data_IF_174778852882
#
_entry.id   IF_174778852882
#
_cell.length_a   1.000
_cell.length_b   1.000
_cell.length_c   1.000
_cell.angle_alpha   90.00
_cell.angle_beta   90.00
_cell.angle_gamma   90.00
#
_symmetry.space_group_name_H-M   'P 1'
#
loop_
_entity.id
_entity.type
_entity.pdbx_description
1 polymer ?
#
# COMPACT_ATOMS: atom_id res chain seq x y z
N UNK A 1 35.37 -11.23 -10.83
CA UNK A 1 34.22 -11.35 -10.75
C UNK A 1 33.33 -10.67 -9.21
N UNK A 2 32.65 -9.58 -9.73
CA UNK A 2 31.99 -9.05 -8.08
C UNK A 2 30.74 -9.48 -8.61
N UNK A 3 30.43 -10.35 -7.29
CA UNK A 3 29.04 -11.38 -6.73
C UNK A 3 27.88 -9.97 -6.77
N UNK A 4 27.06 -9.55 -7.87
CA UNK A 4 26.12 -8.79 -7.72
C UNK A 4 25.02 -9.55 -6.70
N UNK A 5 25.24 -8.48 -5.32
CA UNK A 5 24.16 -9.19 -4.93
C UNK A 5 22.41 -8.88 -5.43
N UNK A 6 21.61 -9.72 -5.42
CA UNK A 6 20.07 -9.46 -5.60
C UNK A 6 20.07 -8.29 -5.56
N UNK A 7 19.11 -7.47 -6.22
CA UNK A 7 18.70 -6.27 -5.72
C UNK A 7 17.22 -6.55 -5.07
N UNK A 8 17.64 -6.87 -3.85
CA UNK A 8 16.32 -6.84 -2.91
C UNK A 8 15.81 -5.89 -2.86
N UNK A 9 14.23 -5.71 -2.80
CA UNK A 9 13.46 -4.37 -2.36
C UNK A 9 13.96 -2.96 -2.86
N UNK A 10 13.49 -2.61 -4.26
CA UNK A 10 14.33 -1.65 -4.98
C UNK A 10 14.74 -0.44 -4.09
N UNK A 11 15.38 0.28 -3.76
CA UNK A 11 16.00 1.75 -3.07
C UNK A 11 14.71 1.92 -2.21
N UNK A 12 15.00 1.93 -1.42
CA UNK A 12 13.09 2.62 -0.67
C UNK A 12 13.57 4.35 0.57
N UNK A 13 15.28 4.49 0.26
CA UNK A 13 15.84 5.56 0.73
C UNK A 13 14.86 6.45 1.01
N UNK A 14 13.82 6.97 0.96
CA UNK A 14 12.66 7.88 0.55
C UNK A 14 12.22 7.90 1.68
N UNK A 15 11.56 6.74 2.19
CA UNK A 15 11.05 6.44 3.51
C UNK A 15 12.02 5.92 4.47
N UNK A 16 13.44 5.68 4.28
CA UNK A 16 13.92 5.51 5.49
C UNK A 16 13.74 6.28 6.62
N UNK A 17 13.61 7.98 6.52
CA UNK A 17 13.32 8.94 7.87
C UNK A 17 11.92 8.69 8.47
N UNK A 18 11.43 7.41 7.86
CA UNK A 18 10.45 7.34 8.16
C UNK A 18 9.77 5.62 9.22
N UNK A 19 11.13 5.29 8.62
CA UNK A 19 11.41 3.95 9.22
C UNK A 19 10.49 3.93 10.59
N UNK A 20 9.83 2.55 10.86
CA UNK A 20 9.90 2.23 12.42
C UNK A 20 9.98 0.75 12.55
N UNK A 21 9.91 0.18 14.26
CA UNK A 21 10.03 -0.77 14.55
C UNK A 21 9.01 -2.28 13.53
N UNK A 22 9.10 -3.02 12.56
CA UNK A 22 8.49 -3.95 12.51
C UNK A 22 7.45 -4.46 12.90
N UNK A 23 6.59 -4.71 12.28
CA UNK A 23 4.95 -5.33 12.39
C UNK A 23 5.39 -6.71 12.04
N UNK A 24 5.01 -8.00 13.28
CA UNK A 24 4.61 -8.86 13.01
C UNK A 24 3.89 -10.00 12.70
N UNK A 25 4.11 -10.84 11.83
CA UNK A 25 2.69 -11.62 10.79
C UNK A 25 2.81 -12.93 11.26
N UNK A 26 2.01 -13.74 11.79
CA UNK A 26 1.61 -14.89 11.57
C UNK A 26 1.40 -15.79 10.65
N UNK A 27 1.76 -16.20 9.82
CA UNK A 27 1.58 -16.99 8.51
C UNK A 27 0.35 -18.10 8.73
N UNK A 28 0.25 -18.84 8.59
CA UNK A 28 -1.13 -19.99 8.64
C UNK A 28 0.11 -21.17 8.69
N UNK A 29 1.18 -21.56 8.23
CA UNK A 29 2.13 -22.21 9.09
C UNK A 29 2.40 -22.52 10.66
N UNK A 30 2.24 -21.21 11.12
CA UNK A 30 2.64 -20.74 12.14
C UNK A 30 4.29 -20.00 12.17
N UNK A 31 4.84 -19.73 11.18
CA UNK A 31 5.73 -19.24 10.81
C UNK A 31 5.64 -17.60 11.41
N UNK A 32 6.42 -16.94 11.81
CA UNK A 32 6.43 -15.58 12.15
C UNK A 32 7.34 -15.07 10.84
N UNK A 33 6.82 -13.88 10.33
CA UNK A 33 7.83 -13.18 9.64
C UNK A 33 7.94 -11.90 10.21
N UNK A 34 8.77 -10.92 9.86
CA UNK A 34 8.70 -9.42 10.06
C UNK A 34 8.28 -8.85 8.87
N UNK A 35 7.09 -7.87 8.47
CA UNK A 35 7.71 -6.98 7.65
C UNK A 35 7.85 -5.26 7.96
N UNK A 36 8.86 -4.76 7.17
CA UNK A 36 9.31 -3.80 7.44
C UNK A 36 7.93 -2.53 7.63
N UNK A 37 8.12 -1.72 8.28
CA UNK A 37 7.03 -0.30 8.94
C UNK A 37 7.40 0.67 8.70
N UNK A 38 6.87 1.35 8.10
CA UNK A 38 6.56 3.11 7.92
C UNK A 38 5.58 4.10 8.23
N UNK A 39 5.96 4.66 9.34
CA UNK A 39 5.28 6.27 10.09
C UNK A 39 5.42 7.53 9.05
N UNK A 40 3.81 7.58 8.64
CA UNK A 40 3.99 8.95 7.96
C UNK A 40 2.63 9.87 8.54
N UNK A 41 2.79 10.79 8.57
CA UNK A 41 1.79 12.13 8.98
C UNK A 41 1.81 12.98 7.58
N UNK A 42 0.57 13.03 7.26
CA UNK A 42 -0.15 13.72 6.78
C UNK A 42 -1.22 15.45 7.50
N UNK A 43 -1.69 15.90 6.60
CA UNK A 43 -2.35 17.09 6.65
C UNK A 43 -3.95 16.74 6.27
N UNK A 44 -4.52 17.44 7.07
CA UNK A 44 -5.93 17.28 6.76
C UNK A 44 -6.54 18.02 5.37
N UNK A 45 -7.48 17.92 4.71
CA UNK A 45 -7.84 18.62 3.32
C UNK A 45 -8.76 19.38 3.93
N UNK A 46 -7.97 21.11 3.28
CA UNK A 46 -9.16 22.33 4.29
C UNK A 46 -9.66 22.77 3.21
N UNK A 47 -8.92 22.86 1.60
CA UNK A 47 -9.93 23.11 0.48
C UNK A 47 -11.89 22.78 0.36
N UNK A 48 -11.76 22.48 -0.94
CA UNK A 48 -13.33 22.33 -1.07
C UNK A 48 -13.69 20.75 -1.26
N UNK A 49 -14.90 21.08 -0.79
CA UNK A 49 -15.42 19.32 -0.56
C UNK A 49 -15.54 18.43 -1.55
N UNK A 50 -14.70 17.08 -1.59
CA UNK A 50 -14.74 16.20 -2.92
C UNK A 50 -15.90 15.96 -3.27
N UNK A 51 -16.55 15.60 -4.75
CA UNK A 51 -17.61 14.55 -5.06
C UNK A 51 -17.37 13.35 -4.71
N UNK A 52 -17.01 12.71 -3.80
CA UNK A 52 -16.84 11.49 -3.15
C UNK A 52 -16.02 11.04 -1.87
N UNK A 53 -15.97 10.92 -0.76
CA UNK A 53 -15.30 10.63 0.22
C UNK A 53 -15.09 9.76 0.27
N UNK A 54 -15.70 8.22 -0.44
CA UNK A 54 -15.74 6.70 -0.61
C UNK A 54 -16.11 6.49 1.18
N UNK A 55 -17.58 6.49 1.03
CA UNK A 55 -18.06 6.51 2.82
C UNK A 55 -16.93 6.89 3.88
N UNK A 56 -17.28 8.30 3.71
CA UNK A 56 -16.15 9.22 4.87
C UNK A 56 -14.88 8.76 4.94
N UNK A 57 -14.26 8.02 3.98
CA UNK A 57 -13.13 8.88 4.53
C UNK A 57 -12.25 9.61 4.49
N UNK A 58 -10.94 10.00 5.29
CA UNK A 58 -10.30 11.11 5.78
C UNK A 58 -9.63 11.83 4.44
N UNK A 59 -9.98 12.42 4.03
CA UNK A 59 -9.40 13.44 2.72
C UNK A 59 -8.33 14.19 3.39
N UNK A 60 -7.03 13.68 2.69
CA UNK A 60 -6.01 14.54 3.31
C UNK A 60 -5.26 15.57 1.89
N UNK A 61 -4.24 16.36 2.51
CA UNK A 61 -3.78 16.94 1.73
C UNK A 61 -2.86 16.67 1.25
N UNK A 62 -2.43 16.75 -0.20
CA UNK A 62 -1.18 16.16 -0.45
C UNK A 62 -0.60 17.25 -1.80
N UNK A 63 0.37 18.12 -1.42
CA UNK A 63 0.78 19.23 -1.91
C UNK A 63 -0.19 20.53 -2.44
N UNK A 64 -1.35 20.85 -2.21
CA UNK A 64 -2.62 21.48 -2.22
C UNK A 64 -3.94 20.77 -3.13
N UNK A 65 -3.26 19.40 -3.06
CA UNK A 65 -5.05 18.29 -3.78
C UNK A 65 -5.34 17.52 -2.41
N UNK A 66 -6.48 17.28 -2.70
CA UNK A 66 -7.38 16.75 -1.76
C UNK A 66 -6.86 14.93 -2.68
N UNK A 67 -6.76 14.43 -1.55
CA UNK A 67 -6.42 12.45 -1.71
C UNK A 67 -6.95 11.81 -0.64
N UNK A 68 -7.19 10.42 -1.01
CA UNK A 68 -7.11 9.21 -0.18
C UNK A 68 -5.77 8.86 0.62
N UNK A 69 -5.47 8.64 1.84
CA UNK A 69 -4.09 8.17 2.31
C UNK A 69 -3.52 7.23 1.12
N UNK A 70 -4.40 6.41 0.96
CA UNK A 70 -3.66 5.14 -0.44
C UNK A 70 -3.48 5.87 -1.83
N UNK A 71 -3.37 7.24 -2.12
CA UNK A 71 -3.24 7.81 -3.34
C UNK A 71 -2.24 8.80 -2.93
N UNK A 72 -2.21 9.04 -1.74
CA UNK A 72 -1.04 10.16 -0.98
C UNK A 72 0.12 9.22 -1.29
N UNK A 73 -0.05 8.17 -0.50
CA UNK A 73 1.28 6.91 -0.74
C UNK A 73 2.10 6.50 -1.81
N UNK A 74 0.51 6.07 -2.85
CA UNK A 74 0.86 6.22 -4.30
C UNK A 74 1.58 7.56 -4.45
N UNK A 75 1.20 8.80 -4.84
CA UNK A 75 2.06 10.19 -5.32
C UNK A 75 3.46 10.17 -4.90
N UNK A 76 3.78 9.54 -3.44
CA UNK A 76 5.13 9.39 -3.45
C UNK A 76 5.63 8.14 -3.43
N UNK A 77 5.32 7.27 -4.11
CA UNK A 77 6.37 6.36 -4.54
C UNK A 77 6.44 7.13 -6.04
N UNK A 78 5.38 7.61 -7.02
CA UNK A 78 5.86 8.53 -8.00
C UNK A 78 6.22 9.36 -8.45
N UNK A 79 6.82 10.41 -7.30
CA UNK A 79 7.11 11.05 -7.40
C UNK A 79 9.06 10.80 -7.17
N UNK A 80 9.10 9.47 -6.72
CA UNK A 80 10.45 8.92 -6.88
C UNK A 80 10.72 7.58 -8.14
N UNK A 81 9.49 7.88 -8.75
CA UNK A 81 9.69 6.89 -10.17
C UNK A 81 9.51 6.10 -10.20
N UNK A 82 8.39 5.86 -8.89
CA UNK A 82 7.77 4.05 -9.35
C UNK A 82 6.62 4.20 -10.27
N UNK A 83 5.98 3.68 -10.86
CA UNK A 83 4.94 3.05 -10.92
C UNK A 83 3.35 2.62 -10.14
N UNK A 84 2.51 2.78 -10.16
CA UNK A 84 1.39 1.93 -8.78
C UNK A 84 0.38 2.23 -8.74
N UNK A 85 -0.87 1.89 -8.35
CA UNK A 85 -2.03 1.71 -8.03
C UNK A 85 -2.75 1.45 -6.81
N UNK A 86 -3.55 2.28 -6.22
CA UNK A 86 -4.41 1.95 -5.33
C UNK A 86 -5.79 0.53 -5.69
N UNK A 87 -5.43 -0.08 -4.78
CA UNK A 87 -6.12 -1.15 -5.06
C UNK A 87 -7.18 -0.93 -4.38
N UNK A 88 -8.22 -0.42 -5.16
CA UNK A 88 -9.74 -0.88 -4.64
C UNK A 88 -10.31 -1.73 -4.43
N UNK A 89 -10.25 -2.67 -3.70
CA UNK A 89 -10.71 -4.04 -3.24
C UNK A 89 -12.39 -4.14 -3.04
N UNK A 90 -13.18 -2.76 -2.83
CA UNK A 90 -14.62 -2.95 -2.63
C UNK A 90 -15.68 -2.79 -3.62
N UNK A 91 -14.61 -1.37 -4.91
CA UNK A 91 -15.13 -1.70 -6.33
C UNK A 91 -14.43 -2.60 -7.25
N UNK A 92 -13.43 -3.03 -6.94
CA UNK A 92 -12.41 -4.59 -7.74
C UNK A 92 -12.11 -3.69 -8.56
N UNK A 93 -11.79 -2.51 -8.84
CA UNK A 93 -11.58 -1.62 -9.44
C UNK A 93 -9.39 -0.98 -9.11
N UNK A 94 -8.64 -0.69 -10.10
CA UNK A 94 -6.97 -0.08 -9.97
C UNK A 94 -7.27 1.01 -10.17
N UNK A 95 -6.70 2.20 -9.46
CA UNK A 95 -7.02 3.56 -9.38
C UNK A 95 -5.67 4.28 -9.47
N UNK A 96 -5.34 5.72 -9.94
CA UNK A 96 -4.15 6.17 -10.06
C UNK A 96 -4.74 7.76 -9.80
N UNK A 97 -6.19 8.22 -9.20
CA UNK A 97 -6.72 9.31 -8.52
C UNK A 97 -8.00 8.58 -8.01
N UNK A 98 -8.72 9.71 -7.56
CA UNK A 98 -9.78 10.01 -6.50
C UNK A 98 -10.92 9.38 -7.89
N UNK A 99 -11.61 8.61 -7.30
CA UNK A 99 -13.35 8.32 -7.55
C UNK A 99 -13.93 9.21 -7.78
N UNK A 100 -14.95 8.77 -9.12
CA UNK A 100 -15.31 10.09 -9.88
C UNK A 100 -14.63 11.26 -10.81
N UNK A 101 -13.74 10.94 -10.06
CA UNK A 101 -12.66 12.34 -10.78
C UNK A 101 -11.27 11.71 -12.33
N UNK A 102 -11.24 10.75 -11.63
CA UNK A 102 -10.48 9.62 -12.69
C UNK A 102 -10.81 8.31 -13.07
N UNK A 103 -10.94 7.69 -14.38
CA UNK A 103 -11.37 6.51 -14.38
C UNK A 103 -10.34 5.61 -13.95
N UNK A 104 -10.38 4.49 -13.41
CA UNK A 104 -9.99 3.23 -13.04
C UNK A 104 -9.19 2.63 -14.67
N UNK A 105 -7.35 2.29 -14.47
CA UNK A 105 -6.57 1.45 -15.04
C UNK A 105 -6.82 0.32 -14.74
N UNK A 106 -6.48 -0.60 -15.88
CA UNK A 106 -6.19 -2.02 -16.05
C UNK A 106 -4.43 -1.91 -15.41
N UNK A 107 -4.10 -3.30 -14.85
CA UNK A 107 -2.72 -3.24 -14.28
C UNK A 107 -2.20 -4.09 -15.76
N UNK A 108 -0.96 -3.59 -15.58
CA UNK A 108 0.28 -4.17 -16.74
C UNK A 108 0.27 -5.57 -16.67
N UNK A 109 0.22 -6.46 -17.22
CA UNK A 109 -0.16 -8.09 -17.91
C UNK A 109 0.87 -8.58 -16.33
N UNK A 110 1.98 -8.38 -15.72
CA UNK A 110 2.90 -9.02 -14.96
C UNK A 110 2.51 -8.64 -13.73
N UNK A 111 1.73 -7.27 -13.37
CA UNK A 111 1.10 -6.79 -11.55
C UNK A 111 -0.25 -8.03 -11.75
N UNK A 112 -1.02 -8.13 -12.72
CA UNK A 112 -1.91 -8.39 -13.41
C UNK A 112 -2.19 -9.99 -12.58
N UNK A 113 -0.99 -10.72 -13.69
CA UNK A 113 -0.82 -12.25 -13.21
C UNK A 113 -0.50 -12.46 -11.81
N UNK A 114 0.68 -11.76 -10.90
CA UNK A 114 0.65 -12.02 -9.68
C UNK A 114 -0.39 -11.54 -9.28
N UNK A 115 -1.17 -10.66 -8.65
CA UNK A 115 -2.57 -10.54 -7.80
C UNK A 115 -3.41 -11.29 -8.81
N UNK A 116 -3.40 -12.03 -9.75
CA UNK A 116 -4.60 -13.24 -9.56
C UNK A 116 -4.20 -14.36 -9.21
N UNK A 117 -2.66 -15.13 -9.33
CA UNK A 117 -1.91 -15.77 -8.75
C UNK A 117 -2.27 -15.93 -7.41
N UNK A 118 -1.69 -14.68 -6.69
CA UNK A 118 -2.40 -14.90 -5.01
C UNK A 118 -4.00 -15.13 -5.00
N UNK A 119 -4.78 -14.11 -5.51
CA UNK A 119 -6.25 -14.42 -5.52
C UNK A 119 -6.75 -15.97 -5.42
N UNK A 120 -6.42 -16.64 -6.83
CA UNK A 120 -6.46 -18.10 -6.94
C UNK A 120 -6.01 -19.10 -5.62
N UNK A 121 -4.67 -18.64 -5.19
CA UNK A 121 -4.64 -19.55 -3.69
C UNK A 121 -5.21 -19.03 -2.77
N UNK A 122 -5.72 -17.81 -2.79
CA UNK A 122 -6.92 -17.37 -1.30
C UNK A 122 -8.14 -17.31 -1.19
N UNK A 123 -8.45 -18.21 -2.87
CA UNK A 123 -10.06 -18.35 -2.71
C UNK A 123 -10.91 -17.56 -2.53
N UNK A 124 -10.40 -16.38 -2.83
CA UNK A 124 -11.60 -14.72 -2.07
C UNK A 124 -10.42 -13.68 -2.67
N UNK A 125 -11.82 -12.91 -3.40
CA UNK A 125 -11.32 -11.68 -4.26
C UNK A 125 -10.58 -10.30 -2.94
N UNK A 126 -10.68 -10.76 -1.99
CA UNK A 126 -10.44 -9.23 -0.51
C UNK A 126 -9.07 -9.70 -0.19
N UNK A 127 -8.37 -9.17 0.65
CA UNK A 127 -7.56 -8.71 1.49
C UNK A 127 -6.30 -8.29 0.75
N UNK A 128 -6.47 -8.39 -0.51
CA UNK A 128 -5.18 -7.77 -1.02
C UNK A 128 -4.88 -5.93 -0.40
N UNK A 129 -3.64 -6.20 -0.26
CA UNK A 129 -3.38 -4.33 0.53
C UNK A 129 -3.37 -3.74 -0.65
N UNK A 130 -3.48 -2.62 -0.23
CA UNK A 130 -4.50 -1.08 -0.60
C UNK A 130 -3.24 -0.95 -1.59
N UNK A 131 -2.30 -0.65 -1.89
CA UNK A 131 -1.18 -0.19 -2.69
C UNK A 131 -0.31 -1.30 -3.31
N UNK A 132 -0.10 -1.26 -4.74
CA UNK A 132 -0.02 -1.85 -5.27
C UNK A 132 1.24 -0.86 -6.23
N UNK A 133 3.04 -1.22 -6.06
CA UNK A 133 3.43 -0.27 -7.03
C UNK A 133 4.96 -1.42 -7.69
N UNK A 134 5.23 -1.00 -8.77
CA UNK A 134 6.51 -1.10 -9.40
C UNK A 134 7.35 -0.36 -9.77
N UNK A 135 8.61 -0.73 -10.12
CA UNK A 135 9.67 -0.43 -10.96
C UNK A 135 10.82 -1.01 -11.32
N UNK A 136 10.80 -1.09 -12.28
CA UNK A 136 12.02 -2.09 -13.50
C UNK A 136 11.23 -3.61 -12.98
N UNK A 137 12.17 -4.67 -12.15
CA UNK A 137 11.83 -6.19 -12.03
C UNK A 137 10.98 -6.07 -10.68
N UNK A 138 10.89 -4.61 -9.36
CA UNK A 138 10.81 -5.02 -8.02
C UNK A 138 9.14 -4.77 -8.13
N UNK A 139 8.18 -5.40 -7.76
CA UNK A 139 7.36 -5.16 -7.54
C UNK A 139 6.77 -4.90 -5.56
N UNK A 140 6.19 -4.41 -4.78
CA UNK A 140 5.91 -3.82 -3.78
C UNK A 140 4.67 -3.81 -3.33
N UNK A 141 3.96 -4.43 -2.37
CA UNK A 141 2.74 -4.46 -2.04
C UNK A 141 2.62 -3.52 -0.57
N UNK A 142 1.94 -2.60 -0.95
CA UNK A 142 1.64 -1.63 0.84
C UNK A 142 0.24 -1.42 1.13
N UNK A 143 0.43 -1.87 2.63
CA UNK A 143 -0.89 -2.20 3.59
C UNK A 143 -0.65 -0.67 4.32
N UNK A 144 -1.74 0.31 4.26
CA UNK A 144 -2.40 1.13 5.04
C UNK A 144 -3.32 1.37 6.24
N UNK A 145 -2.47 1.18 7.49
CA UNK A 145 -3.12 1.68 8.51
C UNK A 145 -3.26 2.80 9.07
N UNK A 146 -4.32 3.55 9.58
CA UNK A 146 -4.41 4.55 10.45
C UNK A 146 -4.40 4.34 11.94
N UNK A 147 -3.43 5.17 12.28
CA UNK A 147 -2.93 4.84 13.36
C UNK A 147 -3.73 4.77 14.59
N UNK A 148 -3.91 3.88 15.62
CA UNK A 148 -4.83 3.69 16.62
C UNK A 148 -6.54 3.59 16.26
N UNK A 149 -6.55 3.60 14.59
CA UNK A 149 -8.13 3.49 14.50
C UNK A 149 -8.56 2.29 13.21
N UNK A 150 -7.33 1.49 12.64
CA UNK A 150 -7.63 0.23 11.51
C UNK A 150 -6.07 -0.57 12.37
N UNK A 151 -6.52 -1.61 12.21
CA UNK A 151 -5.73 -2.64 12.65
C UNK A 151 -5.53 -4.19 11.37
N UNK A 152 -4.32 -4.66 11.00
CA UNK A 152 -4.43 -5.79 10.59
C UNK A 152 -5.79 -6.60 10.60
N UNK A 153 -6.02 -6.67 9.20
CA UNK A 153 -7.46 -8.03 8.85
C UNK A 153 -6.82 -9.57 8.70
N UNK A 154 -7.52 -10.58 9.34
CA UNK A 154 -7.03 -11.90 8.98
C UNK A 154 -7.17 -12.13 7.39
N UNK A 155 -8.26 -11.32 6.72
CA UNK A 155 -7.77 -11.48 5.12
C UNK A 155 -7.07 -10.86 4.68
N UNK A 156 -6.07 -10.15 5.00
CA UNK A 156 -4.94 -9.66 4.58
C UNK A 156 -3.36 -10.19 5.30
N UNK A 157 -3.57 -10.68 6.11
CA UNK A 157 -2.89 -11.88 6.29
C UNK A 157 -2.88 -13.17 5.93
N UNK A 158 -4.41 -13.23 5.59
CA UNK A 158 -4.09 -14.78 4.45
C UNK A 158 -3.86 -13.92 3.21
N UNK A 159 -4.19 -12.75 2.80
CA UNK A 159 -3.39 -12.67 1.78
C UNK A 159 -1.99 -12.85 1.56
N UNK A 160 -0.75 -12.21 2.38
CA UNK A 160 0.45 -12.07 2.76
C UNK A 160 0.98 -13.70 2.98
N UNK A 161 0.36 -14.39 3.48
CA UNK A 161 0.49 -16.03 3.53
C UNK A 161 0.75 -16.88 2.26
N UNK A 162 -0.57 -16.20 1.38
CA UNK A 162 -0.82 -16.84 0.21
C UNK A 162 0.26 -16.87 -1.15
N UNK A 163 1.05 -15.07 -0.60
CA UNK A 163 1.96 -14.45 -1.28
C UNK A 163 3.09 -15.23 -0.92
N UNK A 164 3.55 -15.33 0.15
CA UNK A 164 4.84 -16.04 0.61
C UNK A 164 4.81 -17.31 -0.05
N UNK A 165 3.67 -18.31 0.12
CA UNK A 165 3.58 -19.39 -0.64
C UNK A 165 3.93 -19.80 -2.19
N UNK A 166 3.69 -18.50 -2.72
CA UNK A 166 3.76 -18.34 -3.88
C UNK A 166 5.43 -18.14 -4.32
N UNK A 167 6.42 -17.83 -3.62
CA UNK A 167 7.56 -17.37 -3.58
C UNK A 167 7.46 -15.83 -3.18
N UNK A 168 6.86 -15.03 -2.69
CA UNK A 168 7.35 -13.68 -2.44
C UNK A 168 7.94 -13.89 -0.96
N UNK A 169 8.54 -12.84 -0.60
CA UNK A 169 9.46 -12.30 0.42
C UNK A 169 9.24 -11.20 1.19
N UNK A 170 9.31 -11.57 2.65
CA UNK A 170 9.18 -9.85 3.14
C UNK A 170 9.43 -8.16 2.80
N UNK A 171 10.55 -8.44 2.11
CA UNK A 171 11.08 -7.55 1.21
C UNK A 171 9.76 -7.03 0.00
N UNK A 172 8.73 -8.10 -0.36
CA UNK A 172 7.58 -7.51 -1.34
C UNK A 172 6.56 -6.76 -0.66
N UNK A 173 6.53 -6.53 0.60
CA UNK A 173 5.88 -5.56 1.17
C UNK A 173 5.81 -5.13 1.93
N UNK A 174 5.09 -4.11 2.37
CA UNK A 174 5.57 -2.74 3.66
C UNK A 174 4.78 -2.46 4.53
N UNK A 175 4.72 -1.92 5.30
CA UNK A 175 3.41 -1.58 6.33
C UNK A 175 3.53 -0.18 6.40
N UNK A 176 2.70 0.42 6.07
CA UNK A 176 2.40 2.43 6.28
C UNK A 176 1.11 2.30 7.16
N UNK A 177 2.26 2.41 8.37
CA UNK A 177 0.65 3.43 9.23
C UNK A 177 1.09 5.09 9.63
N UNK A 178 -0.12 5.46 9.67
CA UNK A 178 -0.43 7.39 9.29
C UNK A 178 -1.11 7.60 10.22
N UNK A 179 -0.80 8.71 10.25
CA UNK A 179 -1.99 9.64 11.20
C UNK A 179 -2.13 11.29 10.74
N UNK A 180 -3.02 11.71 11.13
CA UNK A 180 -2.89 13.33 11.32
C UNK A 180 -2.33 13.91 12.56
N UNK A 181 -2.03 15.02 12.27
CA UNK A 181 -1.63 15.62 13.88
C UNK A 181 -3.02 16.29 14.50
N UNK A 182 -2.50 16.45 15.76
CA UNK A 182 -3.54 16.91 16.50
C UNK A 182 -3.77 18.37 15.78
N UNK A 183 -4.65 18.77 15.49
CA UNK A 183 -4.56 20.52 15.63
C UNK A 183 -5.05 20.94 16.41
N UNK A 184 -3.81 21.46 17.32
CA UNK A 184 -3.99 22.29 18.66
C UNK A 184 -5.62 23.38 18.49
N UNK A 185 -6.38 23.17 18.92
CA UNK A 185 -7.40 24.19 18.91
C UNK A 185 -6.62 25.21 19.94
N UNK A 186 -6.01 25.69 19.16
CA UNK A 186 -6.59 27.47 19.54
C UNK A 186 -7.51 28.14 20.28
#
# INVERSE_FOLDING_TARGET
MQSQQPLIGGNLEFLQPHKVDSERFSLSSGEQISIQKYFLTFNSWRGAPIPNTYNGKTVLDWNGEPVFAELAVLRLFQSHGWNGVWVDSYRRKFRVGLPDVVEPIELPQKQRELIDSIRAKTGRSGGCWDVLVWRENVTLFLELKRSKKDRIQSSQNGWLTAAIDLGLTASDFALVEWDMPDVATE
#
